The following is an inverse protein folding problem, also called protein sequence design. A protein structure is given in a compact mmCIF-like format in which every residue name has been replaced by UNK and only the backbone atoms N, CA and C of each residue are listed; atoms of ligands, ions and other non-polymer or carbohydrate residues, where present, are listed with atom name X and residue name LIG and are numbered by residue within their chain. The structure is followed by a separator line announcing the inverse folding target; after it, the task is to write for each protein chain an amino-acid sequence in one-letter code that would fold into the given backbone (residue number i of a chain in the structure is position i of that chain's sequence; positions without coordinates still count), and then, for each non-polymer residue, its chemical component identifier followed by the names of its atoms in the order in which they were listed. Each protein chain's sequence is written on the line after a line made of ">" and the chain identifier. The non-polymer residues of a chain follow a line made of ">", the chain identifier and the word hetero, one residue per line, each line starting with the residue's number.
data_IF_430092456370
#
_entry.id   IF_430092456370
#
_cell.length_a   1.000
_cell.length_b   1.000
_cell.length_c   1.000
_cell.angle_alpha   90.00
_cell.angle_beta   90.00
_cell.angle_gamma   90.00
#
_symmetry.space_group_name_H-M   'P 1'
#
loop_
_entity.id
_entity.type
_entity.pdbx_description
1 polymer ?
#
# COMPACT_ATOMS: atom_id res chain seq x y z
N UNK A 1 -20.94 -9.41 19.75
CA UNK A 1 -20.46 -9.08 17.80
C UNK A 1 -19.54 -7.75 18.05
N UNK A 2 -18.45 -7.59 18.60
CA UNK A 2 -17.88 -6.69 19.31
C UNK A 2 -16.24 -6.47 18.71
N UNK A 3 -15.40 -8.06 19.88
CA UNK A 3 -14.54 -7.95 20.34
C UNK A 3 -13.56 -7.89 18.78
N UNK A 4 -13.59 -9.12 18.05
CA UNK A 4 -12.94 -8.89 16.40
C UNK A 4 -12.53 -7.58 15.64
N UNK A 5 -13.51 -7.13 15.50
CA UNK A 5 -13.15 -5.42 15.20
C UNK A 5 -13.05 -4.29 15.66
N UNK A 6 -12.98 -4.73 17.03
CA UNK A 6 -12.34 -3.60 17.83
C UNK A 6 -11.11 -3.83 17.90
N UNK A 7 -10.67 -5.19 18.28
CA UNK A 7 -9.16 -5.19 18.16
C UNK A 7 -8.70 -5.12 16.68
N UNK A 8 -9.09 -5.28 16.12
CA UNK A 8 -8.64 -5.01 14.21
C UNK A 8 -8.15 -3.45 14.06
N UNK A 9 -9.57 -2.49 14.95
CA UNK A 9 -9.39 -1.15 14.68
C UNK A 9 -8.00 -0.57 15.64
N UNK A 10 -8.01 -1.29 16.85
CA UNK A 10 -7.13 -1.28 17.70
C UNK A 10 -5.30 -1.21 17.05
N UNK A 11 -5.58 -2.03 16.30
CA UNK A 11 -4.23 -2.33 15.75
C UNK A 11 -4.05 -1.93 14.25
N UNK A 12 -4.91 -1.69 13.96
CA UNK A 12 -4.83 -0.37 12.76
C UNK A 12 -4.81 1.39 13.22
N UNK A 13 -5.43 1.73 14.45
CA UNK A 13 -5.17 2.96 14.99
C UNK A 13 -3.87 3.05 15.40
N UNK A 14 -2.71 1.89 15.71
CA UNK A 14 -1.34 2.25 15.97
C UNK A 14 -0.45 2.48 15.11
N UNK A 15 -1.46 2.74 13.87
CA UNK A 15 -0.37 3.02 12.32
C UNK A 15 0.72 1.98 12.05
N UNK A 16 0.39 2.30 10.59
CA UNK A 16 1.87 1.34 10.31
C UNK A 16 3.01 1.02 9.94
N UNK A 17 3.93 2.17 10.64
CA UNK A 17 4.49 2.08 11.59
C UNK A 17 5.01 1.29 12.64
N UNK A 18 4.11 0.86 13.19
CA UNK A 18 4.15 0.12 14.67
C UNK A 18 3.50 -1.08 14.44
N UNK A 19 2.34 -1.50 13.13
CA UNK A 19 1.67 -2.61 13.20
C UNK A 19 3.18 -3.37 11.93
N UNK A 20 3.24 -2.97 11.21
CA UNK A 20 4.82 -3.45 10.46
C UNK A 20 5.67 -4.37 11.17
N UNK A 21 6.63 -3.58 12.16
CA UNK A 21 7.46 -4.48 12.77
C UNK A 21 6.88 -5.74 13.43
N UNK A 22 5.54 -5.57 13.98
CA UNK A 22 4.88 -6.72 15.01
C UNK A 22 4.36 -7.72 13.89
N UNK A 23 4.18 -7.48 12.62
CA UNK A 23 4.08 -8.63 11.61
C UNK A 23 5.24 -9.23 11.30
N UNK A 24 6.01 -8.29 11.17
CA UNK A 24 7.63 -9.22 10.35
C UNK A 24 8.10 -10.07 11.68
N UNK A 25 8.37 -9.30 13.00
CA UNK A 25 8.65 -10.61 14.63
C UNK A 25 7.48 -11.82 14.21
N UNK A 26 6.29 -11.55 13.82
CA UNK A 26 5.48 -13.08 13.60
C UNK A 26 6.04 -13.67 12.66
N UNK A 27 6.06 -13.30 11.76
CA UNK A 27 6.49 -13.86 10.35
C UNK A 27 7.34 -14.43 10.90
N UNK A 28 8.30 -13.95 11.41
CA UNK A 28 9.72 -14.37 11.94
C UNK A 28 10.04 -15.59 12.20
N UNK A 29 9.16 -15.43 13.38
CA UNK A 29 8.67 -17.16 14.13
C UNK A 29 7.79 -18.13 13.54
N UNK A 30 7.15 -17.61 13.05
CA UNK A 30 6.42 -18.58 12.07
C UNK A 30 6.98 -19.72 11.09
N UNK A 31 8.07 -18.23 10.36
CA UNK A 31 9.04 -19.37 9.51
C UNK A 31 10.57 -19.82 10.17
N UNK A 32 10.76 -20.22 12.21
CA UNK A 32 11.41 -21.22 12.09
C UNK A 32 12.46 -20.27 12.49
N UNK A 33 12.43 -18.84 12.69
CA UNK A 33 13.58 -17.90 13.41
C UNK A 33 13.24 -17.87 14.82
N UNK A 34 14.16 -17.85 15.40
CA UNK A 34 14.27 -17.81 16.87
C UNK A 34 13.14 -16.48 17.50
N UNK A 35 12.89 -15.90 18.74
CA UNK A 35 12.19 -14.70 18.87
C UNK A 35 13.32 -14.30 19.10
N UNK A 36 14.31 -13.77 19.78
CA UNK A 36 15.12 -13.19 19.65
C UNK A 36 15.71 -12.21 18.28
N UNK A 37 16.26 -13.43 17.34
CA UNK A 37 16.68 -13.17 15.66
C UNK A 37 15.10 -12.07 15.23
N UNK A 38 13.99 -12.58 15.54
CA UNK A 38 13.05 -12.14 15.00
C UNK A 38 12.42 -11.20 15.28
N UNK A 39 12.70 -10.74 17.00
CA UNK A 39 12.33 -9.27 17.41
C UNK A 39 13.56 -8.60 17.05
N UNK A 40 14.52 -8.54 17.24
CA UNK A 40 15.68 -7.43 16.34
C UNK A 40 15.84 -7.16 15.00
N UNK A 41 14.96 -8.42 14.36
CA UNK A 41 14.81 -7.59 12.56
C UNK A 41 13.64 -7.28 12.48
N UNK A 42 12.79 -7.33 13.24
CA UNK A 42 11.41 -6.42 13.44
C UNK A 42 11.94 -5.13 13.89
N UNK A 43 12.34 -4.79 14.54
CA UNK A 43 12.96 -3.46 15.43
C UNK A 43 13.58 -2.67 14.46
N UNK A 44 14.75 -3.20 13.54
CA UNK A 44 15.56 -3.12 12.80
C UNK A 44 15.00 -2.40 11.38
N UNK A 45 13.62 -3.13 10.69
CA UNK A 45 12.58 -2.35 9.95
C UNK A 45 11.65 -1.12 10.28
N UNK A 46 11.47 -1.64 11.45
CA UNK A 46 10.58 -0.32 12.09
C UNK A 46 11.39 0.78 12.06
N UNK A 47 12.42 0.79 12.65
CA UNK A 47 13.49 2.06 12.38
C UNK A 47 13.66 2.66 11.34
N UNK A 48 13.76 1.72 10.29
CA UNK A 48 14.09 1.60 8.94
C UNK A 48 12.47 2.49 8.29
N UNK A 49 11.45 2.32 8.63
CA UNK A 49 10.19 2.78 8.29
C UNK A 49 9.93 4.32 9.10
N UNK A 50 10.70 4.28 10.50
CA UNK A 50 10.76 5.49 11.02
C UNK A 50 11.09 7.02 10.31
N UNK A 51 12.66 6.14 9.98
CA UNK A 51 13.44 7.19 9.24
C UNK A 51 12.98 7.73 7.92
N UNK A 52 12.30 6.85 7.32
CA UNK A 52 12.12 6.88 5.80
C UNK A 52 10.99 8.17 6.22
N UNK A 53 9.88 7.81 6.78
CA UNK A 53 8.89 8.56 7.06
C UNK A 53 9.27 10.31 7.63
N UNK A 54 10.58 10.34 8.33
CA UNK A 54 10.74 11.36 9.64
C UNK A 54 11.41 12.04 8.07
N UNK A 55 12.58 11.60 7.31
CA UNK A 55 12.65 12.15 5.90
C UNK A 55 11.86 13.02 4.80
N UNK A 56 10.98 12.08 4.64
CA UNK A 56 9.78 12.42 3.85
C UNK A 56 8.95 13.68 4.21
N UNK A 57 9.06 13.89 5.85
CA UNK A 57 8.08 14.89 6.41
C UNK A 57 9.39 16.27 6.33
N UNK A 58 10.65 15.98 6.09
CA UNK A 58 11.55 17.06 6.26
C UNK A 58 10.88 17.80 4.84
N UNK A 59 11.31 16.78 3.92
CA UNK A 59 11.36 17.31 2.13
C UNK A 59 10.45 17.59 2.14
N UNK A 60 9.38 17.53 2.31
CA UNK A 60 7.66 18.26 2.20
C UNK A 60 7.60 19.32 3.24
N UNK A 61 8.30 19.75 4.16
CA UNK A 61 8.26 21.11 4.84
C UNK A 61 8.96 21.70 4.48
N UNK A 62 10.11 21.20 3.87
CA UNK A 62 11.24 22.18 2.88
C UNK A 62 11.03 23.05 2.14
N UNK A 63 10.33 21.67 0.80
CA UNK A 63 10.33 21.80 -0.91
C UNK A 63 8.97 22.21 -0.67
N UNK A 64 8.01 22.49 0.30
CA UNK A 64 6.43 22.10 0.18
C UNK A 64 6.41 23.52 0.10
N UNK A 65 7.01 24.56 1.19
CA UNK A 65 6.69 25.76 0.79
C UNK A 65 7.71 26.35 0.06
N UNK A 66 8.80 25.88 -0.55
CA UNK A 66 9.83 26.37 -2.05
C UNK A 66 8.82 26.27 -2.92
N UNK A 67 8.16 25.16 -3.16
CA UNK A 67 6.95 24.86 -4.12
C UNK A 67 5.87 25.95 -4.53
N UNK A 68 5.27 26.32 -3.07
CA UNK A 68 4.21 27.06 -3.48
C UNK A 68 4.66 28.54 -3.22
N UNK A 69 5.90 29.08 -3.04
CA UNK A 69 6.38 30.22 -3.97
C UNK A 69 6.28 30.52 -4.99
N UNK A 70 7.12 29.03 -5.68
CA UNK A 70 7.25 28.69 -7.13
C UNK A 70 5.91 29.13 -7.83
N UNK A 71 4.82 28.86 -7.40
CA UNK A 71 3.24 28.96 -7.93
C UNK A 71 3.05 30.00 -8.22
N UNK A 72 3.37 31.12 -6.47
CA UNK A 72 3.28 32.50 -6.63
C UNK A 72 3.33 33.35 -7.47
N UNK A 73 5.03 32.57 -7.73
CA UNK A 73 5.91 33.87 -8.81
C UNK A 73 5.66 33.49 -9.99
N UNK A 74 5.34 31.98 -10.23
CA UNK A 74 4.63 31.81 -11.75
C UNK A 74 3.83 32.19 -12.02
N UNK A 75 2.38 32.33 -11.17
CA UNK A 75 0.91 32.78 -11.35
C UNK A 75 0.11 31.25 -11.88
N UNK A 76 0.53 30.74 -11.73
CA UNK A 76 -0.20 29.48 -11.53
C UNK A 76 -1.00 28.99 -10.09
N UNK A 77 -2.24 28.61 -10.34
CA UNK A 77 -3.39 27.49 -9.78
C UNK A 77 -3.12 26.80 -8.89
N UNK A 78 -1.84 26.16 -8.67
CA UNK A 78 -1.69 24.43 -8.07
C UNK A 78 -2.30 24.56 -6.57
N UNK A 79 -3.41 23.82 -5.52
CA UNK A 79 -4.17 23.88 -4.64
C UNK A 79 -3.73 23.21 -3.82
N UNK A 80 -2.63 22.28 -4.61
CA UNK A 80 -2.80 20.75 -3.98
C UNK A 80 -0.81 20.08 -4.28
N UNK A 81 -0.54 19.74 -2.86
CA UNK A 81 0.56 19.27 -2.56
C UNK A 81 1.05 17.53 -2.94
N UNK A 82 1.77 17.17 -4.11
CA UNK A 82 1.69 16.07 -3.54
C UNK A 82 2.62 15.42 -2.47
N UNK A 83 1.64 14.40 -1.72
CA UNK A 83 2.37 13.57 -0.53
C UNK A 83 3.07 12.37 -0.35
N UNK A 84 2.71 12.16 -1.81
CA UNK A 84 3.68 10.98 -2.05
C UNK A 84 2.83 9.80 -2.08
N UNK A 85 3.34 8.33 -2.34
CA UNK A 85 2.73 7.30 -2.38
C UNK A 85 2.37 6.40 -1.27
N UNK A 86 2.97 6.75 0.10
CA UNK A 86 2.83 6.09 1.67
C UNK A 86 1.17 6.51 1.97
N UNK A 87 0.62 7.74 1.25
CA UNK A 87 -0.69 8.12 1.74
C UNK A 87 -1.93 7.41 0.93
N UNK A 88 -1.34 7.69 -0.23
CA UNK A 88 -2.15 7.04 -1.57
C UNK A 88 -2.20 5.67 -1.09
N UNK A 89 -1.37 5.06 -0.70
CA UNK A 89 -1.39 3.51 -0.52
C UNK A 89 -2.52 3.35 0.86
N UNK A 90 -2.02 4.28 1.90
CA UNK A 90 -3.36 3.52 3.22
C UNK A 90 -4.73 4.18 2.57
N UNK A 91 -5.14 5.04 1.59
CA UNK A 91 -6.57 5.81 1.26
C UNK A 91 -6.78 4.00 0.31
N UNK A 92 -5.60 3.40 -0.44
CA UNK A 92 -6.00 2.66 -1.25
C UNK A 92 -6.57 1.37 -0.42
N UNK A 93 -6.29 0.85 0.58
CA UNK A 93 -6.96 -0.03 1.35
C UNK A 93 -8.05 0.33 2.44
N UNK A 94 -8.50 1.55 2.34
CA UNK A 94 -9.68 2.03 3.24
C UNK A 94 -10.80 1.52 2.92
N UNK A 95 -11.03 1.28 1.96
CA UNK A 95 -12.17 1.03 1.20
C UNK A 95 -12.89 -1.07 1.55
N UNK A 96 -14.32 -1.36 2.39
CA UNK A 96 -14.22 -2.45 2.46
C UNK A 96 -14.94 -3.54 1.11
N UNK A 97 -14.26 -3.27 0.10
CA UNK A 97 -14.31 -4.14 -1.19
C UNK A 97 -13.07 -4.51 -1.73
N UNK A 98 -12.11 -4.12 -1.09
CA UNK A 98 -10.79 -4.08 -1.09
C UNK A 98 -10.23 -5.40 -1.16
N UNK A 99 -10.29 -6.35 -0.50
CA UNK A 99 -10.32 -7.82 -0.14
C UNK A 99 -10.95 -8.63 -1.22
N UNK A 100 -11.90 -8.14 -2.00
CA UNK A 100 -12.13 -8.68 -3.41
C UNK A 100 -11.16 -8.61 -4.25
N UNK A 101 -10.98 -6.98 -4.55
CA UNK A 101 -9.58 -6.76 -5.53
C UNK A 101 -8.45 -8.16 -5.78
N UNK A 102 -7.93 -8.04 -4.08
CA UNK A 102 -6.99 -8.61 -3.92
C UNK A 102 -6.70 -10.27 -4.43
N UNK A 103 -8.23 -10.46 -4.02
CA UNK A 103 -8.67 -12.04 -4.28
C UNK A 103 -8.89 -12.11 -6.16
N UNK A 104 -8.91 -11.16 -6.90
CA UNK A 104 -9.34 -10.79 -8.16
C UNK A 104 -8.14 -10.72 -8.79
N UNK A 105 -7.05 -9.89 -8.19
CA UNK A 105 -5.68 -9.70 -9.32
C UNK A 105 -5.15 -11.27 -8.50
N UNK A 106 -4.72 -11.76 -7.38
CA UNK A 106 -4.69 -12.99 -6.86
C UNK A 106 -4.84 -14.40 -8.35
N UNK A 107 -6.34 -13.85 -8.39
CA UNK A 107 -7.16 -15.15 -9.41
C UNK A 107 -6.41 -14.98 -10.62
N UNK A 108 -6.62 -13.47 -11.20
CA UNK A 108 -5.93 -13.31 -12.54
C UNK A 108 -4.35 -13.84 -12.72
N UNK A 109 -3.85 -13.45 -11.60
CA UNK A 109 -2.19 -13.64 -11.86
C UNK A 109 -1.82 -15.25 -11.83
N UNK A 110 -3.16 -16.03 -10.91
CA UNK A 110 -2.47 -17.56 -11.14
C UNK A 110 -3.16 -18.13 -12.49
N UNK A 111 -4.13 -17.35 -12.98
CA UNK A 111 -4.77 -18.02 -14.62
C UNK A 111 -3.21 -17.61 -15.24
N UNK A 112 -2.85 -16.12 -15.98
CA UNK A 112 -1.45 -15.72 -16.53
C UNK A 112 -0.66 -16.88 -15.97
N UNK A 113 -0.30 -17.52 -14.76
CA UNK A 113 0.93 -18.21 -14.90
C UNK A 113 0.48 -19.52 -14.90
N UNK A 114 -0.46 -20.09 -15.47
CA UNK A 114 -0.90 -21.30 -15.88
C UNK A 114 -0.83 -20.88 -17.08
N UNK A 115 -1.31 -19.79 -18.06
CA UNK A 115 -1.14 -19.84 -19.41
C UNK A 115 0.15 -19.77 -19.96
N UNK A 116 1.34 -19.53 -18.76
CA UNK A 116 2.50 -19.05 -19.08
C UNK A 116 3.24 -17.88 -19.34
N UNK A 117 2.36 -16.78 -19.14
CA UNK A 117 2.52 -15.77 -19.53
C UNK A 117 3.67 -14.56 -18.03
N UNK A 118 3.36 -15.20 -17.26
CA UNK A 118 4.09 -14.83 -16.23
C UNK A 118 4.96 -15.84 -15.57
N UNK A 119 6.20 -15.55 -14.61
CA UNK A 119 6.87 -16.57 -14.20
C UNK A 119 7.00 -16.54 -12.61
N UNK A 120 6.07 -15.79 -12.07
CA UNK A 120 6.18 -15.70 -10.81
C UNK A 120 4.55 -15.67 -10.23
N UNK A 121 4.32 -16.28 -9.25
CA UNK A 121 2.98 -15.57 -8.27
C UNK A 121 2.97 -14.47 -7.29
N UNK A 122 2.54 -13.32 -7.76
CA UNK A 122 3.03 -12.24 -6.42
C UNK A 122 1.95 -12.39 -5.58
N UNK A 123 2.43 -12.34 -4.45
CA UNK A 123 1.71 -12.98 -2.96
C UNK A 123 1.94 -11.89 -2.07
N UNK A 124 2.56 -10.80 -2.73
CA UNK A 124 3.13 -9.32 -1.88
C UNK A 124 1.99 -8.00 -1.90
N UNK A 125 1.24 -8.57 -1.29
CA UNK A 125 -0.16 -7.67 -1.02
C UNK A 125 -0.07 -6.45 -0.52
N UNK A 126 1.28 -5.53 -0.05
CA UNK A 126 2.10 -4.12 -0.69
C UNK A 126 2.14 -3.50 -1.25
N UNK A 127 2.32 -4.62 -2.64
CA UNK A 127 2.31 -4.26 -3.74
C UNK A 127 1.14 -3.85 -4.76
N UNK A 128 -0.44 -4.12 -4.18
CA UNK A 128 -0.75 -4.36 -4.69
C UNK A 128 -1.63 -2.46 -4.31
N UNK A 129 -0.75 -1.55 -3.88
CA UNK A 129 -1.69 -0.74 -3.87
C UNK A 129 -2.06 0.42 -4.48
N UNK A 130 -1.39 -0.37 -5.71
CA UNK A 130 -1.09 1.33 -6.91
C UNK A 130 -2.33 0.74 -8.01
N UNK A 131 -2.14 -0.61 -7.81
CA UNK A 131 -3.76 -0.77 -8.94
C UNK A 131 -5.28 -0.99 -7.93
N UNK A 132 -5.31 -1.20 -6.74
CA UNK A 132 -6.08 -0.58 -5.34
C UNK A 132 -6.61 0.68 -5.45
N UNK A 133 -5.71 1.32 -6.00
CA UNK A 133 -6.07 3.05 -5.45
C UNK A 133 -6.87 3.50 -6.69
N UNK A 134 -6.64 2.93 -7.94
CA UNK A 134 -7.08 3.13 -8.93
C UNK A 134 -8.59 2.58 -9.41
N UNK A 135 -8.64 1.16 -8.87
CA UNK A 135 -9.78 0.50 -8.51
C UNK A 135 -11.07 1.43 -7.46
N UNK A 136 -10.54 1.67 -6.24
CA UNK A 136 -11.05 2.63 -5.56
C UNK A 136 -11.29 4.33 -5.80
N UNK A 137 -10.79 4.61 -6.75
CA UNK A 137 -10.64 6.12 -7.40
C UNK A 137 -11.81 5.91 -8.56
N UNK A 138 -12.00 4.94 -9.26
CA UNK A 138 -13.14 4.48 -10.00
C UNK A 138 -14.59 4.64 -9.60
N UNK A 139 -14.47 3.68 -8.35
CA UNK A 139 -15.42 3.38 -7.03
C UNK A 139 -15.59 4.45 -6.65
N UNK A 140 -14.67 5.64 -6.34
CA UNK A 140 -15.56 7.20 -5.29
C UNK A 140 -16.29 7.58 -6.42
N UNK A 141 -15.87 8.02 -7.87
CA UNK A 141 -16.03 8.49 -8.52
C UNK A 141 -17.61 7.59 -9.00
N UNK A 142 -17.49 6.44 -9.58
CA UNK A 142 -18.89 6.02 -10.09
C UNK A 142 -19.90 5.57 -9.53
N UNK A 143 -19.49 5.11 -8.04
CA UNK A 143 -20.25 4.73 -7.20
C UNK A 143 -20.76 3.18 -7.40
N UNK A 144 -20.26 2.51 -8.86
CA UNK A 144 -20.54 1.28 -8.69
C UNK A 144 -19.27 0.46 -8.95
N UNK A 145 -19.29 -0.85 -7.88
CA UNK A 145 -18.54 -1.60 -7.41
C UNK A 145 -17.68 -2.42 -8.80
N UNK A 146 -18.50 -2.97 -9.64
CA UNK A 146 -18.17 -3.65 -11.26
C UNK A 146 -17.29 -2.48 -11.28
N UNK A 147 -17.31 -1.63 -12.31
CA UNK A 147 -16.43 -0.28 -12.30
C UNK A 147 -15.24 -0.40 -11.76
N UNK A 148 -15.45 0.04 -10.58
CA UNK A 148 -14.01 -0.30 -9.65
C UNK A 148 -12.86 -1.45 -9.85
N UNK A 149 -13.97 -2.70 -9.64
CA UNK A 149 -13.10 -3.75 -10.10
C UNK A 149 -12.04 -3.68 -11.59
N UNK A 150 -13.21 -3.46 -12.01
CA UNK A 150 -12.87 -3.78 -13.68
C UNK A 150 -11.74 -2.80 -13.74
N UNK A 151 -11.63 -1.54 -13.65
CA UNK A 151 -10.79 -0.80 -13.34
C UNK A 151 -8.86 -1.53 -12.95
N UNK A 152 -9.42 -1.63 -12.21
CA UNK A 152 -8.46 -2.28 -10.72
C UNK A 152 -8.07 -3.65 -11.57
N UNK A 153 -8.68 -4.06 -12.41
CA UNK A 153 -7.43 -5.18 -12.95
C UNK A 153 -7.29 -5.08 -14.42
N UNK A 154 -7.90 -4.53 -14.98
CA UNK A 154 -7.14 -3.46 -15.97
C UNK A 154 -6.12 -2.77 -15.91
N UNK A 155 -5.85 -2.11 -14.94
CA UNK A 155 -4.51 -1.37 -14.32
C UNK A 155 -3.35 -2.11 -13.40
N UNK A 156 -3.95 -3.68 -13.69
CA UNK A 156 -2.80 -4.48 -12.52
C UNK A 156 -1.33 -4.49 -14.01
N UNK A 157 -0.21 -4.03 -13.43
CA UNK A 157 0.84 -3.93 -13.71
C UNK A 157 1.53 -5.78 -13.42
N UNK A 158 1.50 -6.35 -14.39
CA UNK A 158 1.83 -7.95 -13.67
C UNK A 158 3.31 -7.42 -14.80
N UNK A 159 4.15 -8.56 -14.08
CA UNK A 159 5.44 -8.24 -14.54
C UNK A 159 5.68 -9.29 -15.70
N UNK A 160 5.83 -8.79 -17.39
CA UNK A 160 6.02 -9.99 -17.94
C UNK A 160 7.20 -10.87 -18.27
N UNK A 161 6.81 -12.23 -18.74
CA UNK A 161 8.12 -13.26 -18.69
C UNK A 161 8.76 -12.55 -19.13
N UNK A 162 10.29 -12.14 -18.85
CA UNK A 162 11.57 -11.86 -19.40
C UNK A 162 12.19 -13.07 -20.06
N UNK A 163 12.21 -13.18 -20.90
CA UNK A 163 12.80 -14.36 -21.81
C UNK A 163 14.55 -14.43 -21.57
#
# INVERSE_FOLDING_TARGET
>A
MGSAIEVVRFILDLGAVVVLPIIIILLGVIFGMSFSRAFRSGIMVGVGFLGIFLILGLLLDSLGSVAQEMVQNYGLSLEVVDVGWPLAQEMSLALPFVPAIFGAVLILNLVLLVLGRTSTLNLDLWSYWSFSLAGTLAYALSKSYVVGLLVALATVQMCPKQK
#
